data_IF_170466914974
#
_entry.id   IF_170466914974
#
_cell.length_a   1.000
_cell.length_b   1.000
_cell.length_c   1.000
_cell.angle_alpha   90.00
_cell.angle_beta   90.00
_cell.angle_gamma   90.00
#
_symmetry.space_group_name_H-M   'P 1'
#
loop_
_entity.id
_entity.type
_entity.pdbx_description
1 polymer ?
#
# COMPACT_ATOMS: atom_id res chain seq x y z
N UNK A 1 0.90 22.31 -15.66
CA UNK A 1 1.90 23.59 -14.84
C UNK A 1 1.09 23.65 -14.10
N UNK A 2 1.71 24.08 -12.79
CA UNK A 2 2.60 24.60 -12.42
C UNK A 2 2.73 24.13 -10.56
N UNK A 3 3.89 23.01 -10.30
CA UNK A 3 4.79 23.87 -8.99
C UNK A 3 4.28 24.57 -7.64
N UNK A 4 3.82 23.32 -7.06
CA UNK A 4 3.86 23.30 -5.80
C UNK A 4 5.10 22.94 -5.25
N UNK A 5 5.95 24.21 -5.13
CA UNK A 5 7.20 24.65 -4.80
C UNK A 5 7.51 24.13 -3.21
N UNK A 6 7.60 22.84 -3.09
CA UNK A 6 8.34 22.55 -2.03
C UNK A 6 9.39 23.34 -1.71
N UNK A 7 9.09 23.74 -0.02
CA UNK A 7 10.46 24.63 0.45
C UNK A 7 11.17 23.58 0.77
N UNK A 8 12.49 23.96 -0.02
CA UNK A 8 13.74 22.66 0.75
C UNK A 8 14.88 23.34 1.29
N UNK A 9 15.21 22.56 1.96
CA UNK A 9 16.94 23.02 2.69
C UNK A 9 18.13 22.41 1.57
N UNK A 10 18.68 22.85 1.67
CA UNK A 10 19.91 22.94 0.40
C UNK A 10 21.24 23.21 1.08
N UNK A 11 22.32 22.41 0.80
CA UNK A 11 23.76 23.01 1.01
C UNK A 11 23.56 24.48 0.60
N UNK A 12 24.40 25.29 0.96
CA UNK A 12 24.93 26.85 0.82
C UNK A 12 25.88 26.53 0.38
N UNK A 13 27.33 25.41 0.65
CA UNK A 13 28.18 25.80 0.24
C UNK A 13 28.58 24.09 -0.81
N UNK A 14 29.13 24.19 -1.63
CA UNK A 14 29.19 23.14 -2.66
C UNK A 14 30.40 22.33 -2.48
N UNK A 15 31.40 22.82 -2.08
CA UNK A 15 32.82 22.38 -1.64
C UNK A 15 33.27 21.65 -0.46
N UNK A 16 32.15 21.02 0.52
CA UNK A 16 32.22 20.27 1.54
C UNK A 16 31.01 19.39 0.77
N UNK A 17 31.32 18.59 -0.06
CA UNK A 17 30.69 17.05 -0.26
C UNK A 17 29.16 17.35 -0.12
N UNK A 18 28.57 18.17 0.35
CA UNK A 18 27.39 17.99 1.03
C UNK A 18 26.19 17.80 0.53
N UNK A 19 25.82 16.74 -0.01
CA UNK A 19 24.74 16.42 -1.41
C UNK A 19 23.20 16.22 -0.25
N UNK A 20 23.08 17.13 0.19
CA UNK A 20 21.73 17.42 1.37
C UNK A 20 20.74 18.12 0.92
N UNK A 21 20.01 17.09 -0.11
CA UNK A 21 18.53 18.38 -0.01
C UNK A 21 17.66 17.59 0.85
N UNK A 22 16.42 18.36 1.55
CA UNK A 22 15.26 18.15 2.64
C UNK A 22 14.38 18.77 2.25
N UNK A 23 12.95 18.21 2.04
CA UNK A 23 12.15 19.14 1.64
C UNK A 23 11.60 19.58 2.89
N UNK A 24 10.75 20.50 3.05
CA UNK A 24 10.64 21.08 4.52
C UNK A 24 9.08 20.61 4.64
N UNK A 25 8.71 20.11 5.73
CA UNK A 25 7.37 19.64 6.74
C UNK A 25 6.43 20.91 6.46
N UNK A 26 4.88 20.65 6.30
CA UNK A 26 4.39 21.90 6.27
C UNK A 26 4.01 22.75 7.85
N UNK A 27 3.61 23.56 8.10
CA UNK A 27 3.14 24.38 6.49
C UNK A 27 3.99 24.73 5.88
N UNK A 28 3.22 25.28 4.48
CA UNK A 28 4.14 25.27 3.14
C UNK A 28 3.46 27.01 2.69
N UNK A 29 3.31 27.72 4.07
CA UNK A 29 3.27 29.00 3.86
C UNK A 29 3.56 29.86 4.84
N UNK A 30 3.98 31.45 4.63
CA UNK A 30 4.62 31.72 6.01
C UNK A 30 5.83 32.26 5.78
N UNK A 31 6.45 33.24 6.39
CA UNK A 31 8.11 33.15 6.36
C UNK A 31 9.39 32.01 7.20
N UNK A 32 9.82 31.69 6.86
CA UNK A 32 10.85 30.80 7.25
C UNK A 32 11.61 31.50 8.27
N UNK A 33 11.79 31.28 9.86
CA UNK A 33 13.08 32.13 10.58
C UNK A 33 14.01 31.19 10.82
N UNK A 34 14.94 31.01 10.75
CA UNK A 34 16.12 30.07 11.83
C UNK A 34 16.32 30.79 12.68
N UNK A 35 16.51 29.72 13.95
CA UNK A 35 16.19 30.56 15.76
C UNK A 35 17.62 29.27 15.85
N UNK A 36 18.37 30.44 16.59
CA UNK A 36 19.69 30.05 17.20
C UNK A 36 20.16 28.34 18.39
N UNK A 37 19.24 27.89 18.17
CA UNK A 37 18.93 26.63 18.85
C UNK A 37 18.95 25.44 17.84
N UNK A 38 20.31 24.81 18.23
CA UNK A 38 20.97 23.63 17.46
C UNK A 38 20.34 22.21 17.94
N UNK A 39 20.15 21.55 16.74
CA UNK A 39 19.46 20.12 17.49
C UNK A 39 20.94 19.47 17.72
N UNK A 40 21.09 18.99 18.71
CA UNK A 40 22.51 17.79 19.18
C UNK A 40 22.16 17.07 18.51
N UNK A 41 21.24 16.47 17.66
CA UNK A 41 21.50 14.78 16.75
C UNK A 41 21.80 14.71 15.68
N UNK A 42 21.63 16.08 15.26
CA UNK A 42 22.02 16.34 13.44
C UNK A 42 22.66 17.70 13.32
N UNK A 43 23.02 18.54 14.11
CA UNK A 43 23.70 19.67 14.27
C UNK A 43 23.29 20.79 13.31
N UNK A 44 21.86 20.94 13.22
CA UNK A 44 21.17 21.67 12.73
C UNK A 44 20.51 22.58 13.24
N UNK A 45 20.31 23.79 12.84
CA UNK A 45 19.22 24.93 13.52
C UNK A 45 18.11 24.32 13.40
N UNK A 46 17.55 25.13 14.16
CA UNK A 46 15.69 25.32 14.78
C UNK A 46 15.02 26.20 13.61
N UNK A 47 14.05 25.90 12.93
CA UNK A 47 13.56 26.39 11.86
C UNK A 47 11.97 26.40 12.26
N UNK A 48 11.36 27.66 12.51
CA UNK A 48 10.08 28.35 12.58
C UNK A 48 9.46 28.79 11.20
N UNK A 49 8.28 28.98 11.13
CA UNK A 49 7.64 29.36 10.22
C UNK A 49 6.39 30.36 11.07
N UNK A 50 6.79 31.94 10.61
CA UNK A 50 5.54 32.90 11.33
C UNK A 50 4.91 33.26 9.91
N UNK A 51 3.76 33.65 10.30
CA UNK A 51 2.81 34.02 10.01
C UNK A 51 2.01 35.52 10.18
N UNK A 52 2.05 36.20 9.87
CA UNK A 52 0.81 37.65 10.55
C UNK A 52 -0.36 37.18 10.96
N UNK A 53 -1.05 37.39 12.02
CA UNK A 53 -2.11 37.08 12.65
C UNK A 53 -2.32 36.07 13.20
N UNK A 54 -1.37 34.71 13.13
CA UNK A 54 -1.11 33.58 13.43
C UNK A 54 0.32 33.20 14.30
N UNK A 55 -0.01 32.27 15.38
CA UNK A 55 0.87 32.35 16.40
C UNK A 55 2.36 31.16 15.17
N UNK A 56 3.48 31.31 15.65
CA UNK A 56 4.66 30.78 15.31
C UNK A 56 4.48 29.60 15.23
N UNK A 57 4.44 28.69 13.62
CA UNK A 57 4.67 26.92 14.22
C UNK A 57 6.17 27.13 13.92
N UNK A 58 6.48 26.27 15.50
CA UNK A 58 7.84 25.57 15.35
C UNK A 58 8.19 24.42 14.95
N UNK A 59 8.69 23.78 14.04
CA UNK A 59 8.86 23.29 13.05
C UNK A 59 10.14 22.12 13.53
N UNK A 60 11.16 22.77 14.77
CA UNK A 60 12.24 22.73 15.44
C UNK A 60 13.26 22.14 14.39
N UNK A 61 14.26 20.84 14.80
CA UNK A 61 15.03 20.30 13.50
C UNK A 61 14.60 19.75 12.51
N UNK A 62 14.89 20.19 10.98
CA UNK A 62 14.16 20.15 9.61
C UNK A 62 14.61 18.72 9.76
N UNK A 63 15.37 17.98 9.67
CA UNK A 63 15.83 16.33 9.84
C UNK A 63 14.95 15.56 10.70
N UNK A 64 14.85 15.48 11.92
CA UNK A 64 14.05 15.40 12.45
C UNK A 64 12.40 14.92 11.73
N UNK A 65 12.19 16.50 11.60
CA UNK A 65 10.38 16.21 11.03
C UNK A 65 10.12 15.47 9.76
N UNK A 66 11.77 15.48 8.76
CA UNK A 66 11.49 14.88 7.47
C UNK A 66 11.53 13.05 7.99
N UNK A 67 12.28 12.58 8.62
CA UNK A 67 12.43 11.44 8.99
C UNK A 67 10.64 10.86 9.62
N UNK A 68 10.47 11.82 10.89
CA UNK A 68 9.31 11.40 11.50
C UNK A 68 8.03 11.32 9.91
N UNK A 69 8.07 12.19 9.15
CA UNK A 69 7.06 12.28 7.84
C UNK A 69 7.50 10.97 7.26
N UNK A 70 8.68 10.63 6.91
CA UNK A 70 9.36 8.76 6.32
C UNK A 70 9.00 8.47 6.60
N UNK A 71 9.00 8.13 8.09
CA UNK A 71 8.31 7.00 8.91
C UNK A 71 6.80 6.72 8.49
N UNK A 72 5.84 7.67 8.93
CA UNK A 72 4.32 8.12 8.59
C UNK A 72 4.00 7.30 7.32
N UNK A 73 4.85 7.98 6.53
CA UNK A 73 4.47 7.57 4.78
C UNK A 73 4.66 5.92 4.26
N UNK A 74 5.94 5.45 5.49
CA UNK A 74 6.03 4.42 5.03
C UNK A 74 4.68 3.30 6.07
N UNK A 75 4.47 3.78 7.29
CA UNK A 75 3.39 3.31 7.79
C UNK A 75 2.09 3.17 7.05
N UNK A 76 1.83 4.38 6.52
CA UNK A 76 0.02 4.34 5.35
C UNK A 76 0.52 3.46 4.30
N UNK A 77 1.90 3.46 3.62
CA UNK A 77 1.99 2.65 2.31
C UNK A 77 1.70 0.98 3.11
N UNK A 78 2.27 0.63 4.26
CA UNK A 78 1.94 -0.58 4.72
C UNK A 78 0.51 -1.07 5.29
N UNK A 79 0.09 0.30 6.09
CA UNK A 79 -1.65 0.01 5.75
C UNK A 79 -2.38 0.22 4.57
N UNK A 80 -1.54 1.20 3.37
CA UNK A 80 -2.56 0.58 2.47
C UNK A 80 -2.09 -0.50 1.57
N UNK A 81 -1.26 -0.72 1.87
CA UNK A 81 -0.66 -2.55 1.29
C UNK A 81 -1.60 -3.82 1.91
N UNK A 82 -1.70 -3.63 3.24
CA UNK A 82 -3.13 -4.30 4.46
C UNK A 82 -5.03 -3.79 3.74
N UNK A 83 -5.09 -2.44 2.84
CA UNK A 83 -6.53 -2.49 2.34
C UNK A 83 -6.38 -3.18 1.31
N UNK A 84 -5.23 -3.34 0.06
CA UNK A 84 -5.04 -3.66 -1.28
C UNK A 84 -5.37 -5.15 -1.38
N UNK A 85 -4.95 -5.79 -0.31
CA UNK A 85 -5.17 -6.87 0.36
C UNK A 85 -5.94 -6.78 0.90
N UNK A 86 -7.38 -6.86 0.72
CA UNK A 86 -9.01 -7.03 1.04
C UNK A 86 -8.75 -8.46 1.34
N UNK A 87 -7.65 -9.38 1.68
CA UNK A 87 -7.52 -10.89 2.63
C UNK A 87 -8.53 -10.33 3.53
N UNK A 88 -9.79 -10.91 3.23
CA UNK A 88 -10.51 -11.24 4.45
C UNK A 88 -9.95 -12.64 4.94
N UNK A 89 -9.40 -12.37 6.39
CA UNK A 89 -8.92 -13.28 7.11
C UNK A 89 -9.71 -14.53 7.13
N UNK A 90 -9.96 -15.39 6.23
CA UNK A 90 -10.19 -16.75 6.68
C UNK A 90 -9.24 -18.02 5.85
N UNK A 91 -8.88 -18.27 6.89
CA UNK A 91 -8.29 -19.34 6.67
C UNK A 91 -7.56 -20.19 5.26
N UNK A 92 -6.67 -20.66 5.29
CA UNK A 92 -5.98 -21.47 4.43
C UNK A 92 -7.10 -22.32 3.94
N UNK A 93 -6.31 -22.83 2.10
CA UNK A 93 -6.94 -23.29 1.59
C UNK A 93 -8.22 -22.95 0.57
N UNK A 94 -8.43 -22.08 -0.33
CA UNK A 94 -9.63 -21.57 -1.03
C UNK A 94 -9.50 -21.40 -2.26
N UNK A 95 -10.15 -22.00 -2.96
CA UNK A 95 -10.38 -22.26 -4.37
C UNK A 95 -10.13 -21.12 -5.32
N UNK A 96 -10.26 -19.76 -5.15
CA UNK A 96 -9.70 -18.45 -5.20
C UNK A 96 -8.24 -18.04 -5.92
N UNK A 97 -7.25 -18.82 -5.97
CA UNK A 97 -5.99 -19.27 -6.25
C UNK A 97 -6.29 -19.58 -8.52
N UNK A 98 -7.79 -19.94 -8.22
CA UNK A 98 -7.96 -20.41 -9.72
C UNK A 98 -8.51 -19.41 -10.48
N UNK A 99 -7.39 -18.74 -12.02
CA UNK A 99 -8.00 -17.73 -12.86
C UNK A 99 -9.25 -17.47 -12.87
N UNK A 100 -10.62 -16.98 -13.15
CA UNK A 100 -11.85 -16.47 -13.02
C UNK A 100 -12.53 -16.90 -11.72
N UNK A 101 -12.39 -17.74 -10.87
CA UNK A 101 -13.01 -18.04 -9.49
C UNK A 101 -12.64 -16.92 -8.60
N UNK A 102 -13.49 -15.77 -8.39
CA UNK A 102 -13.59 -14.76 -7.83
C UNK A 102 -14.42 -15.46 -6.24
N UNK A 103 -14.31 -14.51 -5.53
CA UNK A 103 -15.06 -14.90 -3.68
C UNK A 103 -16.50 -15.89 -4.01
N UNK A 104 -17.44 -14.76 -4.82
CA UNK A 104 -18.76 -15.47 -5.27
C UNK A 104 -18.72 -16.84 -5.78
N UNK A 105 -17.78 -17.36 -6.43
CA UNK A 105 -17.46 -18.49 -7.04
C UNK A 105 -17.38 -19.41 -6.06
N UNK A 106 -16.41 -18.91 -5.48
CA UNK A 106 -15.67 -19.64 -4.59
C UNK A 106 -16.68 -20.39 -3.61
N UNK A 107 -17.68 -19.48 -2.75
CA UNK A 107 -18.74 -19.65 -2.10
C UNK A 107 -19.75 -20.24 -2.62
N UNK A 108 -19.75 -20.45 -3.70
CA UNK A 108 -20.98 -21.19 -4.39
C UNK A 108 -20.79 -22.94 -4.65
N UNK A 109 -19.21 -22.83 -5.04
CA UNK A 109 -18.64 -24.50 -4.63
C UNK A 109 -18.48 -24.59 -3.47
N UNK A 110 -18.15 -24.02 -2.42
CA UNK A 110 -18.29 -24.62 -1.21
C UNK A 110 -19.16 -25.10 -0.50
N UNK A 111 -20.77 -24.57 -0.90
CA UNK A 111 -21.90 -24.65 -0.79
C UNK A 111 -22.60 -26.14 -1.66
N UNK A 112 -21.68 -26.31 -2.71
CA UNK A 112 -22.09 -27.39 -3.24
C UNK A 112 -20.92 -28.81 -3.00
N UNK A 113 -20.22 -28.64 -1.36
CA UNK A 113 -19.30 -29.66 -0.98
C UNK A 113 -17.95 -29.20 -1.59
N UNK A 114 -17.21 -28.69 -2.52
CA UNK A 114 -15.60 -28.54 -3.55
C UNK A 114 -15.54 -27.43 -2.39
N UNK A 115 -14.26 -27.46 -1.83
CA UNK A 115 -13.21 -26.82 -1.09
C UNK A 115 -12.13 -26.92 -2.00
N UNK A 116 -11.36 -27.43 -2.29
CA UNK A 116 -10.31 -27.60 -2.67
C UNK A 116 -10.20 -27.79 -4.50
N UNK A 117 -9.22 -27.86 -4.91
CA UNK A 117 -9.01 -27.53 -6.82
C UNK A 117 -8.76 -28.87 -6.92
N UNK A 118 -8.22 -30.20 -6.12
CA UNK A 118 -8.85 -31.14 -6.62
C UNK A 118 -9.54 -31.71 -6.18
N UNK A 119 -10.50 -31.45 -5.08
CA UNK A 119 -11.79 -31.66 -5.52
C UNK A 119 -12.85 -31.49 -6.64
N UNK A 120 -12.64 -30.16 -6.86
CA UNK A 120 -12.94 -29.35 -8.57
C UNK A 120 -13.16 -30.13 -9.83
N UNK A 121 -11.67 -30.42 -9.68
CA UNK A 121 -10.91 -31.57 -10.98
C UNK A 121 -11.16 -32.96 -10.99
N UNK A 122 -11.86 -33.23 -10.25
CA UNK A 122 -12.70 -34.66 -9.41
C UNK A 122 -13.64 -34.78 -9.80
N UNK A 123 -14.59 -33.52 -9.83
CA UNK A 123 -16.24 -33.77 -9.90
C UNK A 123 -16.92 -33.16 -11.05
N UNK A 124 -17.92 -34.08 -11.09
CA UNK A 124 -18.68 -34.04 -12.54
C UNK A 124 -19.51 -32.67 -13.18
N UNK A 125 -19.06 -31.92 -13.64
CA UNK A 125 -19.17 -30.38 -14.89
C UNK A 125 -20.80 -30.36 -14.93
N UNK A 126 -21.48 -31.25 -15.04
CA UNK A 126 -23.12 -31.77 -15.48
C UNK A 126 -23.62 -31.28 -13.83
N UNK A 127 -23.30 -32.19 -13.21
CA UNK A 127 -24.25 -31.80 -11.61
C UNK A 127 -23.73 -30.41 -11.34
N UNK A 128 -22.77 -30.14 -10.95
CA UNK A 128 -22.35 -29.02 -10.68
C UNK A 128 -22.83 -27.58 -11.41
N UNK A 129 -23.46 -27.72 -12.53
CA UNK A 129 -23.73 -26.89 -13.48
C UNK A 129 -25.42 -26.71 -12.92
N UNK A 130 -25.81 -27.81 -12.87
CA UNK A 130 -27.19 -28.24 -11.91
C UNK A 130 -27.58 -27.59 -10.89
N UNK A 131 -26.62 -28.07 -9.73
CA UNK A 131 -26.66 -27.15 -8.59
C UNK A 131 -26.18 -25.76 -8.32
N UNK A 132 -25.65 -25.17 -9.45
CA UNK A 132 -24.79 -23.85 -9.27
C UNK A 132 -25.69 -23.07 -10.41
N UNK A 133 -26.80 -22.05 -9.87
CA UNK A 133 -27.27 -21.77 -11.53
C UNK A 133 -26.95 -20.13 -11.85
N UNK A 134 -25.33 -19.77 -11.38
CA UNK A 134 -24.85 -19.12 -11.86
C UNK A 134 -23.48 -19.38 -12.45
N UNK A 135 -23.34 -20.80 -12.84
CA UNK A 135 -22.12 -21.34 -12.98
C UNK A 135 -22.18 -22.10 -14.01
N UNK A 136 -22.14 -22.21 -15.37
CA UNK A 136 -22.12 -22.87 -16.52
C UNK A 136 -21.44 -23.99 -16.61
N UNK A 137 -21.47 -25.07 -17.88
CA UNK A 137 -20.73 -26.35 -17.60
C UNK A 137 -18.93 -25.82 -18.46
N UNK A 138 -19.60 -25.05 -19.45
CA UNK A 138 -17.93 -24.65 -19.93
C UNK A 138 -17.01 -24.08 -19.59
N UNK A 139 -17.96 -23.20 -18.34
CA UNK A 139 -16.69 -22.55 -17.09
C UNK A 139 -16.07 -23.47 -16.30
N UNK A 140 -16.84 -24.85 -15.96
CA UNK A 140 -16.49 -25.41 -15.09
C UNK A 140 -15.17 -26.43 -15.11
N UNK A 141 -15.73 -26.72 -16.59
CA UNK A 141 -14.15 -27.52 -17.48
C UNK A 141 -13.47 -26.66 -18.26
N UNK A 142 -13.35 -25.26 -17.70
CA UNK A 142 -12.74 -24.38 -17.99
C UNK A 142 -11.35 -24.22 -17.27
N UNK A 143 -11.92 -24.41 -15.71
CA UNK A 143 -11.70 -24.46 -14.52
C UNK A 143 -10.80 -26.08 -14.54
N UNK A 144 -11.37 -26.84 -14.80
CA UNK A 144 -10.71 -28.69 -14.48
C UNK A 144 -9.63 -28.38 -15.32
N UNK A 145 -9.43 -28.42 -16.86
CA UNK A 145 -8.77 -28.35 -17.62
C UNK A 145 -7.60 -27.19 -16.80
N UNK A 146 -7.39 -26.35 -16.18
CA UNK A 146 -6.91 -25.41 -15.90
C UNK A 146 -6.03 -25.77 -14.88
N UNK A 147 -6.87 -26.69 -14.01
CA UNK A 147 -6.34 -27.59 -13.03
C UNK A 147 -5.43 -28.79 -12.97
N UNK A 148 -6.08 -29.65 -14.07
CA UNK A 148 -5.46 -31.16 -14.82
C UNK A 148 -3.87 -30.64 -15.48
N UNK A 149 -3.80 -29.30 -16.07
CA UNK A 149 -2.55 -29.15 -16.67
C UNK A 149 -1.69 -28.53 -15.49
N UNK A 150 -1.99 -28.23 -14.56
CA UNK A 150 -0.96 -28.07 -12.94
C UNK A 150 -0.27 -29.06 -12.91
N UNK A 151 -1.35 -30.07 -12.44
CA UNK A 151 -1.09 -31.45 -11.71
C UNK A 151 -0.33 -32.64 -12.55
N UNK A 152 0.01 -32.30 -13.63
CA UNK A 152 0.73 -33.36 -14.76
C UNK A 152 1.92 -33.09 -14.61
N UNK A 153 3.13 -32.62 -13.68
CA UNK A 153 4.30 -32.26 -13.29
C UNK A 153 4.34 -33.05 -12.17
#
# INVERSE_FOLDING_TARGET
>A
MSRSGGRFIKCTNPDQNCKFTLPLPPPRYGELVITDTICEKHGLHHVSVVKEGARPWEIGCPYCSYIELQKNQKERKANKTNRKTGVKKTSAGKLTGIAGIGEAIAKQLQSAGIKTPDDLAAADAEELSGKLTRISKKRIMGWQNAIQSQTSS
#
